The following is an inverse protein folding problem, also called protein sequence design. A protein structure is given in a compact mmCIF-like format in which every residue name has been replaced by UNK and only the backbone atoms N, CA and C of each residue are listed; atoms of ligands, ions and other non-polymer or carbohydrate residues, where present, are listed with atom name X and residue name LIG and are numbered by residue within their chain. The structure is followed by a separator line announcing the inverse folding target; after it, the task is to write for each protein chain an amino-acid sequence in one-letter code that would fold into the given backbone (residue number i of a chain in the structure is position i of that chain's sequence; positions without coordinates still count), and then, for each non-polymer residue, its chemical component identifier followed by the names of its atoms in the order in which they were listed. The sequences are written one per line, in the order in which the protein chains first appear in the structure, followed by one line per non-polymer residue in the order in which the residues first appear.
data_IF_667844367526
#
_entry.id   IF_667844367526
#
_cell.length_a   1.000
_cell.length_b   1.000
_cell.length_c   1.000
_cell.angle_alpha   90.00
_cell.angle_beta   90.00
_cell.angle_gamma   90.00
#
_symmetry.space_group_name_H-M   'P 1'
#
loop_
_entity.id
_entity.type
_entity.pdbx_description
1 polymer ?
#
# COMPACT_ATOMS: atom_id res chain seq x y z
N UNK A 1 31.62 -14.19 -23.25
CA UNK A 1 31.52 -14.99 -21.85
C UNK A 1 30.34 -15.60 -21.78
N UNK A 2 29.83 -16.26 -22.07
CA UNK A 2 28.61 -17.38 -21.63
C UNK A 2 28.22 -17.41 -19.72
N UNK A 3 27.65 -16.78 -19.47
CA UNK A 3 27.39 -16.79 -17.95
C UNK A 3 26.90 -17.80 -17.80
N UNK A 4 26.78 -18.94 -17.11
CA UNK A 4 26.33 -20.01 -16.89
C UNK A 4 24.97 -19.35 -15.98
N UNK A 5 23.99 -20.45 -16.64
CA UNK A 5 22.76 -20.55 -15.91
C UNK A 5 22.51 -20.18 -14.71
N UNK A 6 23.43 -21.42 -14.22
CA UNK A 6 23.69 -21.28 -12.56
C UNK A 6 24.14 -19.63 -11.74
N UNK A 7 25.00 -19.10 -12.27
CA UNK A 7 25.22 -17.53 -11.82
C UNK A 7 23.81 -16.61 -11.93
N UNK A 8 23.04 -16.57 -12.62
CA UNK A 8 21.98 -15.81 -12.91
C UNK A 8 21.17 -16.25 -11.80
N UNK A 9 20.80 -17.73 -11.62
CA UNK A 9 19.66 -17.97 -10.57
C UNK A 9 20.77 -17.76 -8.77
N UNK A 10 21.54 -17.99 -8.76
CA UNK A 10 22.32 -17.55 -7.58
C UNK A 10 22.43 -16.04 -7.87
N UNK A 11 22.67 -14.88 -8.45
CA UNK A 11 22.50 -13.84 -8.55
C UNK A 11 21.17 -12.98 -8.08
N UNK A 12 20.11 -13.95 -8.95
CA UNK A 12 18.62 -13.89 -8.52
C UNK A 12 18.26 -13.97 -6.92
N UNK A 13 18.50 -14.78 -6.60
CA UNK A 13 18.51 -15.47 -4.94
C UNK A 13 18.78 -14.85 -4.15
N UNK A 14 20.06 -14.20 -4.07
CA UNK A 14 20.85 -13.15 -3.92
C UNK A 14 20.01 -11.90 -3.29
N UNK A 15 19.45 -11.68 -4.46
CA UNK A 15 18.98 -10.46 -4.69
C UNK A 15 17.75 -10.21 -3.99
N UNK A 16 17.30 -11.24 -3.78
CA UNK A 16 15.56 -11.26 -3.21
C UNK A 16 15.78 -11.73 -1.75
N UNK A 17 17.05 -12.02 -1.36
CA UNK A 17 17.28 -12.15 0.02
C UNK A 17 17.25 -10.99 0.66
N UNK A 18 18.40 -10.10 0.13
CA UNK A 18 18.73 -8.72 0.37
C UNK A 18 17.54 -7.53 0.09
N UNK A 19 16.56 -7.70 -0.41
CA UNK A 19 15.75 -6.85 -0.76
C UNK A 19 14.61 -6.98 0.19
N UNK A 20 14.52 -8.39 0.75
CA UNK A 20 13.51 -9.02 1.74
C UNK A 20 14.18 -8.20 2.81
N UNK A 21 14.89 -8.75 3.34
CA UNK A 21 15.97 -8.32 4.47
C UNK A 21 15.65 -6.37 4.57
N UNK A 22 16.26 -5.60 3.75
CA UNK A 22 15.62 -4.27 3.73
C UNK A 22 14.53 -4.07 3.90
N UNK A 23 13.58 -4.75 3.38
CA UNK A 23 12.06 -4.22 3.85
C UNK A 23 11.63 -4.87 4.61
N UNK A 24 12.21 -5.38 5.60
CA UNK A 24 11.77 -6.17 6.96
C UNK A 24 11.88 -4.74 8.20
N UNK A 25 12.11 -3.37 8.30
CA UNK A 25 12.09 -2.09 8.93
C UNK A 25 11.21 -1.29 8.86
N UNK A 26 10.48 -1.46 7.45
CA UNK A 26 8.98 -1.37 6.57
C UNK A 26 8.20 -0.92 7.48
N UNK A 27 7.63 -0.24 7.48
CA UNK A 27 5.93 -0.03 8.32
C UNK A 27 4.66 -0.43 7.27
N UNK A 28 3.87 -1.08 7.98
CA UNK A 28 2.99 -1.73 6.81
C UNK A 28 1.81 -0.71 6.31
N UNK A 29 1.09 -1.19 5.53
CA UNK A 29 -0.01 -0.15 4.86
C UNK A 29 -1.26 -0.95 4.70
N UNK A 30 -2.28 -0.65 4.95
CA UNK A 30 -3.81 -1.25 4.54
C UNK A 30 -4.10 -0.43 4.02
N UNK A 31 -5.27 -1.38 2.89
CA UNK A 31 -6.02 -0.53 2.82
C UNK A 31 -7.39 -1.46 2.52
N UNK A 32 -9.00 -1.02 3.20
CA UNK A 32 -10.12 -1.80 3.16
C UNK A 32 -10.95 -1.12 2.51
N UNK A 33 -11.97 -1.63 2.06
CA UNK A 33 -13.43 -1.23 1.81
C UNK A 33 -14.55 -1.03 2.83
N UNK A 34 -14.67 0.18 2.60
CA UNK A 34 -15.64 0.66 3.45
C UNK A 34 -17.38 1.00 2.89
N UNK A 35 -17.97 1.21 3.35
CA UNK A 35 -19.58 1.66 2.64
C UNK A 35 -19.56 2.78 2.04
N UNK A 36 -18.32 4.07 2.74
CA UNK A 36 -17.91 5.28 2.03
C UNK A 36 -17.21 5.48 0.91
N UNK A 37 -16.44 4.00 0.63
CA UNK A 37 -15.39 3.75 -0.41
C UNK A 37 -14.44 2.86 -0.01
N UNK A 38 -13.16 3.67 -0.08
CA UNK A 38 -11.78 2.88 0.44
C UNK A 38 -11.09 3.79 1.63
N UNK A 39 -10.67 3.10 2.72
CA UNK A 39 -9.99 3.20 3.89
C UNK A 39 -8.04 3.37 3.18
N UNK A 40 -7.44 4.17 3.60
CA UNK A 40 -5.90 3.76 3.51
C UNK A 40 -5.93 3.92 5.14
N UNK A 41 -4.27 3.20 5.48
CA UNK A 41 -3.73 3.31 6.65
C UNK A 41 -2.46 3.18 6.64
N UNK A 42 -1.60 3.61 7.45
CA UNK A 42 -0.56 3.36 7.53
C UNK A 42 -0.17 4.01 9.15
N UNK A 43 1.18 3.61 9.49
CA UNK A 43 1.85 4.00 11.16
C UNK A 43 3.28 4.66 10.70
N UNK A 44 3.68 6.06 11.12
CA UNK A 44 5.18 6.59 10.25
C UNK A 44 5.49 7.06 11.48
N UNK A 45 6.88 7.28 11.79
CA UNK A 45 7.74 7.89 12.35
C UNK A 45 8.37 9.16 11.80
N UNK A 46 7.52 9.82 10.41
CA UNK A 46 7.70 10.88 10.30
C UNK A 46 8.10 11.31 8.81
N UNK A 47 8.01 9.75 8.16
CA UNK A 47 8.08 9.86 6.57
C UNK A 47 6.41 9.37 6.25
N UNK A 48 5.84 9.91 5.25
CA UNK A 48 4.51 10.11 4.71
C UNK A 48 4.90 8.48 4.01
N UNK A 49 3.25 7.91 4.14
CA UNK A 49 3.25 6.20 3.91
C UNK A 49 2.30 6.32 2.82
N UNK A 50 1.39 6.89 2.93
CA UNK A 50 -0.11 7.33 1.97
C UNK A 50 -0.01 7.99 1.16
N UNK A 51 -0.36 8.52 -0.26
CA UNK A 51 -0.17 9.45 -1.01
C UNK A 51 -1.42 9.25 -2.72
N UNK A 52 -1.94 10.19 -2.50
CA UNK A 52 -2.75 10.72 -3.56
C UNK A 52 -2.11 10.56 -4.75
N UNK A 53 -2.65 10.14 -6.06
CA UNK A 53 -1.92 9.89 -7.22
C UNK A 53 -2.24 10.74 -8.21
N UNK A 54 -3.85 10.19 -8.27
CA UNK A 54 -4.92 11.04 -9.14
C UNK A 54 -6.07 11.14 -8.22
N UNK A 55 -7.50 11.94 -9.26
CA UNK A 55 -8.17 11.83 -8.41
C UNK A 55 -9.15 11.10 -7.71
N UNK A 56 -9.25 9.49 -8.16
CA UNK A 56 -9.52 8.52 -7.78
C UNK A 56 -8.57 7.41 -7.40
N UNK A 57 -7.53 7.13 -7.40
CA UNK A 57 -6.21 6.63 -7.26
C UNK A 57 -5.07 7.26 -6.32
N UNK A 58 -4.96 5.82 -4.94
CA UNK A 58 -4.06 6.35 -4.18
C UNK A 58 -2.79 5.47 -3.94
N UNK A 59 -2.07 5.58 -3.63
CA UNK A 59 -0.79 4.69 -2.99
C UNK A 59 -0.68 4.22 -1.32
N UNK A 60 -0.01 3.53 -1.43
CA UNK A 60 1.07 3.05 0.03
C UNK A 60 1.86 2.56 -0.09
N UNK A 61 3.15 2.78 0.07
CA UNK A 61 4.05 2.44 0.14
C UNK A 61 5.21 1.77 1.35
N UNK A 62 5.52 0.39 1.40
CA UNK A 62 6.63 0.30 2.51
C UNK A 62 7.79 -0.14 1.51
N UNK A 63 8.91 0.63 2.33
CA UNK A 63 10.62 0.59 1.42
C UNK A 63 10.85 1.83 1.83
N UNK A 64 12.19 1.99 1.08
CA UNK A 64 13.19 3.07 1.23
C UNK A 64 12.73 4.52 0.44
N UNK A 65 12.69 5.31 1.18
CA UNK A 65 12.13 6.31 0.98
C UNK A 65 12.41 6.91 -0.10
N UNK A 66 13.60 7.26 -1.00
CA UNK A 66 13.98 7.49 -1.96
C UNK A 66 13.47 6.93 -3.62
N UNK A 67 13.16 5.79 -3.62
CA UNK A 67 12.77 4.55 -4.23
C UNK A 67 10.87 4.77 -4.42
N UNK A 68 10.82 5.01 -3.29
CA UNK A 68 9.28 5.28 -2.75
C UNK A 68 9.04 6.50 -3.67
N UNK A 69 9.69 7.78 -3.51
CA UNK A 69 9.38 9.19 -4.21
C UNK A 69 9.80 8.70 -5.88
N UNK A 70 11.02 8.03 -6.24
CA UNK A 70 10.98 7.48 -7.59
C UNK A 70 9.99 7.33 -8.46
N UNK A 71 9.21 6.16 -7.75
CA UNK A 71 7.97 4.88 -8.17
C UNK A 71 6.71 6.21 -7.87
N UNK A 72 6.51 7.32 -6.95
CA UNK A 72 5.84 7.92 -6.61
C UNK A 72 5.76 8.78 -7.97
N UNK A 73 7.00 9.55 -8.66
CA UNK A 73 6.73 10.25 -9.22
C UNK A 73 6.60 9.90 -10.43
N UNK A 74 6.99 8.48 -11.02
CA UNK A 74 6.91 7.73 -12.57
C UNK A 74 5.29 7.35 -12.65
N UNK A 75 4.46 7.31 -11.52
CA UNK A 75 2.95 6.51 -11.55
C UNK A 75 2.19 8.31 -11.78
N UNK A 76 2.65 9.21 -10.92
CA UNK A 76 2.00 11.02 -11.00
C UNK A 76 2.29 11.49 -12.62
N UNK A 77 3.50 11.24 -13.39
CA UNK A 77 3.72 11.86 -14.26
C UNK A 77 2.67 11.02 -15.33
N UNK A 78 3.26 9.45 -15.76
CA UNK A 78 2.04 8.45 -16.29
C UNK A 78 0.17 9.18 -16.22
N UNK A 79 0.12 9.73 -14.78
CA UNK A 79 -1.34 9.16 -14.61
C UNK A 79 -2.03 11.03 -15.73
N UNK A 80 -0.66 11.94 -15.13
CA UNK A 80 -1.45 12.98 -15.80
C UNK A 80 -1.19 13.20 -17.63
N UNK A 81 -0.28 12.26 -17.59
CA UNK A 81 0.16 12.93 -19.30
C UNK A 81 -1.23 11.19 -19.81
N UNK A 82 -1.99 10.41 -19.07
CA UNK A 82 -3.07 9.68 -19.40
C UNK A 82 -4.03 10.50 -19.70
N UNK A 83 -4.60 11.30 -18.63
CA UNK A 83 -5.51 12.22 -18.47
C UNK A 83 -6.18 13.24 -19.11
N UNK A 84 -4.34 13.94 -19.55
CA UNK A 84 -4.26 14.84 -20.78
C UNK A 84 -4.33 14.65 -22.18
N UNK A 85 -3.66 13.01 -22.22
CA UNK A 85 -3.88 12.63 -23.70
C UNK A 85 -5.25 11.76 -23.74
N UNK A 86 -5.76 11.47 -22.80
CA UNK A 86 -7.04 10.77 -23.46
C UNK A 86 -8.47 11.59 -22.68
N UNK A 87 -8.54 11.21 -21.27
CA UNK A 87 -9.61 11.54 -20.41
C UNK A 87 -9.20 11.40 -19.19
N UNK A 88 -9.92 12.31 -18.03
CA UNK A 88 -9.49 12.22 -16.31
C UNK A 88 -9.81 10.71 -16.06
N UNK A 89 -11.25 10.34 -16.84
CA UNK A 89 -11.92 9.26 -16.57
C UNK A 89 -10.90 8.25 -16.78
N UNK A 90 -10.12 8.08 -17.89
CA UNK A 90 -9.11 6.45 -18.14
C UNK A 90 -8.15 6.33 -17.80
N UNK A 91 -7.91 6.98 -16.56
CA UNK A 91 -7.04 6.78 -15.98
C UNK A 91 -7.56 6.02 -14.81
N UNK A 92 -6.65 4.68 -14.63
CA UNK A 92 -7.12 3.76 -13.75
C UNK A 92 -6.03 2.94 -13.41
N UNK A 93 -5.39 2.21 -12.03
CA UNK A 93 -4.73 1.86 -11.18
C UNK A 93 -4.27 0.56 -12.37
N UNK A 94 -4.84 -0.32 -12.58
CA UNK A 94 -4.87 -0.92 -13.91
C UNK A 94 -3.33 -0.76 -14.45
N UNK A 95 -4.09 0.52 -15.58
CA UNK A 95 -3.08 1.09 -16.56
C UNK A 95 -1.36 1.58 -15.78
N UNK A 96 -2.01 1.95 -14.69
CA UNK A 96 -0.91 2.52 -13.92
C UNK A 96 0.15 1.62 -13.35
N UNK A 97 -0.30 0.39 -12.94
CA UNK A 97 0.51 -0.44 -12.53
C UNK A 97 1.16 -1.37 -13.65
N UNK A 98 0.56 -1.62 -14.50
CA UNK A 98 0.76 -2.75 -15.98
C UNK A 98 1.83 -1.79 -16.68
N UNK A 99 1.49 -0.91 -16.90
CA UNK A 99 2.64 0.02 -17.90
C UNK A 99 3.22 1.02 -17.64
N UNK A 100 2.96 1.56 -16.00
CA UNK A 100 3.72 3.04 -15.16
C UNK A 100 4.68 2.14 -14.49
N UNK A 101 4.28 0.85 -13.84
CA UNK A 101 4.94 0.82 -12.36
C UNK A 101 5.80 -0.70 -12.41
N UNK A 102 4.94 -1.49 -12.98
CA UNK A 102 5.36 -3.02 -13.27
C UNK A 102 6.82 -3.27 -14.28
N UNK A 103 6.48 -2.74 -15.54
CA UNK A 103 8.07 -2.42 -16.12
C UNK A 103 8.99 -2.25 -15.59
N UNK A 104 9.65 -0.82 -15.21
CA UNK A 104 10.55 -0.50 -14.38
C UNK A 104 11.15 -1.26 -13.12
N UNK A 105 9.99 -1.38 -12.67
CA UNK A 105 10.55 -2.53 -11.76
C UNK A 105 11.16 -3.84 -11.97
N UNK A 106 10.45 -4.35 -12.42
CA UNK A 106 10.81 -5.52 -13.00
C UNK A 106 12.26 -5.48 -13.63
N UNK A 107 12.35 -4.86 -14.49
CA UNK A 107 13.67 -4.41 -15.33
C UNK A 107 14.89 -3.92 -14.22
N UNK A 108 14.43 -2.87 -13.29
CA UNK A 108 15.93 -3.12 -12.53
C UNK A 108 15.92 -3.82 -11.57
N UNK A 109 14.88 -5.06 -11.15
CA UNK A 109 15.24 -6.66 -10.13
C UNK A 109 16.12 -7.04 -11.35
N UNK A 110 15.64 -7.28 -12.76
CA UNK A 110 16.64 -7.99 -13.60
C UNK A 110 17.46 -7.60 -13.92
N UNK A 111 18.65 -6.34 -14.43
CA UNK A 111 18.94 -5.74 -15.12
C UNK A 111 20.20 -5.94 -13.39
N UNK A 112 21.40 -6.80 -13.73
CA UNK A 112 22.05 -6.98 -12.09
C UNK A 112 23.34 -5.81 -12.01
N UNK A 113 23.53 -5.18 -13.27
CA UNK A 113 24.26 -4.29 -12.68
C UNK A 113 23.55 -2.61 -12.15
N UNK A 114 22.72 -3.15 -12.01
CA UNK A 114 21.38 -1.77 -11.58
C UNK A 114 21.05 -1.96 -10.33
N UNK A 115 21.10 -1.27 -9.46
CA UNK A 115 20.33 -1.51 -7.76
C UNK A 115 18.76 -1.57 -8.04
N UNK A 116 18.45 -2.57 -7.42
CA UNK A 116 16.53 -2.44 -7.60
C UNK A 116 15.85 -1.54 -6.61
N UNK A 117 14.56 -1.47 -6.93
CA UNK A 117 13.98 -0.31 -6.00
C UNK A 117 14.13 -1.54 -4.82
N UNK A 118 14.07 -0.85 -3.58
CA UNK A 118 13.57 -1.75 -2.68
C UNK A 118 12.71 -0.47 -1.80
N UNK A 119 11.31 -1.13 -2.88
CA UNK A 119 9.96 -0.97 -2.86
C UNK A 119 9.37 -2.04 -3.02
N UNK A 120 7.66 -2.16 -1.89
CA UNK A 120 6.50 -2.64 -2.47
C UNK A 120 5.39 -1.80 -2.17
N UNK A 121 4.02 -1.95 -3.32
CA UNK A 121 3.51 -0.95 -3.55
C UNK A 121 2.18 -1.39 -3.16
N UNK A 122 1.18 -0.54 -2.66
CA UNK A 122 -0.35 -0.89 -3.27
C UNK A 122 -0.75 0.74 -3.64
N UNK A 123 -1.60 -0.08 -4.76
CA UNK A 123 -2.44 1.06 -5.40
C UNK A 123 -3.90 0.92 -5.10
N UNK A 124 -4.57 1.44 -4.84
CA UNK A 124 -6.07 1.56 -4.21
C UNK A 124 -6.68 2.60 -5.60
N UNK A 125 -7.93 2.22 -6.29
CA UNK A 125 -8.65 2.82 -6.95
C UNK A 125 -10.25 2.54 -6.69
N UNK A 126 -11.14 3.87 -6.67
CA UNK A 126 -12.48 3.71 -6.40
C UNK A 126 -12.91 4.17 -8.06
N UNK A 127 -14.02 2.97 -8.12
CA UNK A 127 -14.03 2.89 -9.47
C UNK A 127 -15.45 4.26 -9.89
N UNK A 128 -15.51 4.71 -10.67
CA UNK A 128 -16.91 5.22 -10.90
C UNK A 128 -18.30 4.60 -11.19
N UNK A 129 -18.37 3.46 -11.00
CA UNK A 129 -19.22 2.34 -10.37
C UNK A 129 -19.13 1.51 -9.56
N UNK A 130 -18.49 2.72 -8.66
CA UNK A 130 -18.12 2.28 -7.13
C UNK A 130 -17.12 1.12 -6.85
N UNK A 131 -16.93 0.29 -7.89
CA UNK A 131 -16.13 -0.96 -7.66
C UNK A 131 -14.27 -0.20 -6.81
N UNK A 132 -13.96 -1.23 -5.96
CA UNK A 132 -13.27 -0.96 -5.24
C UNK A 132 -12.15 -1.79 -5.35
N UNK A 133 -11.23 -1.57 -6.33
CA UNK A 133 -9.64 -2.09 -7.03
C UNK A 133 -8.91 -2.20 -6.28
N UNK A 134 -7.89 -3.12 -5.72
CA UNK A 134 -6.76 -2.68 -5.29
C UNK A 134 -5.57 -3.85 -5.80
N UNK A 135 -4.46 -3.00 -6.00
CA UNK A 135 -3.19 -3.72 -6.77
C UNK A 135 -1.83 -3.47 -5.36
N UNK A 136 -1.31 -5.10 -5.54
CA UNK A 136 0.09 -5.04 -4.76
C UNK A 136 1.02 -4.85 -5.67
N UNK A 137 1.82 -3.97 -5.34
CA UNK A 137 3.25 -4.35 -6.73
C UNK A 137 4.44 -5.23 -5.90
N UNK A 138 5.06 -6.04 -6.52
CA UNK A 138 6.50 -6.38 -5.36
C UNK A 138 8.17 -5.55 -6.20
N UNK A 139 8.64 -5.61 -5.82
CA UNK A 139 10.00 -5.39 -6.16
C UNK A 139 10.47 -6.02 -7.33
N UNK A 140 10.28 -7.35 -7.47
CA UNK A 140 10.42 -7.76 -8.86
C UNK A 140 9.29 -7.84 -9.68
N UNK A 141 8.21 -6.72 -9.38
CA UNK A 141 7.58 -6.50 -10.66
C UNK A 141 6.03 -7.14 -10.93
N UNK A 142 5.99 -8.28 -10.04
CA UNK A 142 5.34 -8.84 -9.88
C UNK A 142 4.24 -8.25 -8.82
N UNK A 143 2.42 -7.87 -9.38
CA UNK A 143 1.63 -7.50 -9.00
C UNK A 143 0.08 -7.94 -9.39
N UNK A 144 -0.50 -8.27 -7.88
CA UNK A 144 -1.82 -9.01 -7.72
C UNK A 144 -2.75 -7.87 -8.11
N UNK A 145 -4.41 -7.95 -8.10
CA UNK A 145 -5.08 -7.48 -8.02
C UNK A 145 -6.14 -8.14 -7.15
N UNK A 146 -6.91 -7.30 -6.06
CA UNK A 146 -7.97 -7.76 -5.71
C UNK A 146 -8.95 -6.98 -5.22
N UNK A 147 -10.45 -7.70 -4.71
CA UNK A 147 -11.50 -6.42 -4.74
C UNK A 147 -11.99 -6.88 -2.98
N UNK A 148 -11.58 -7.05 -2.28
CA UNK A 148 -11.76 -7.73 -0.55
C UNK A 148 -10.85 -7.01 0.00
N UNK A 149 -10.11 -5.63 -0.21
CA UNK A 149 -8.92 -4.99 0.98
C UNK A 149 -7.10 -5.60 0.25
N UNK A 150 -6.40 -5.13 0.96
CA UNK A 150 -5.27 -5.70 0.82
C UNK A 150 -4.53 -4.68 2.30
N UNK A 151 -3.44 -5.80 2.75
CA UNK A 151 -2.78 -5.09 3.64
C UNK A 151 -0.71 -5.74 2.92
N UNK A 152 0.11 -4.50 2.67
CA UNK A 152 1.24 -4.41 2.07
C UNK A 152 1.70 -4.73 3.68
N UNK A 153 2.54 -5.64 4.02
CA UNK A 153 3.31 -6.15 5.29
C UNK A 153 5.09 -6.29 4.54
N UNK A 154 5.54 -6.41 5.60
CA UNK A 154 7.04 -7.03 5.43
C UNK A 154 6.76 -8.16 4.79
N UNK A 155 8.10 -9.06 3.87
CA UNK A 155 7.74 -10.16 3.60
C UNK A 155 8.39 -11.50 4.51
N UNK A 156 7.38 -12.61 4.42
CA UNK A 156 7.86 -13.89 5.07
C UNK A 156 6.71 -13.66 5.94
N UNK A 157 6.58 -14.37 7.41
CA UNK A 157 5.35 -14.70 8.16
C UNK A 157 4.32 -13.45 8.61
N UNK A 158 4.84 -12.64 8.42
CA UNK A 158 3.88 -11.28 8.35
C UNK A 158 3.02 -11.10 7.29
N UNK A 159 2.89 -10.91 6.21
CA UNK A 159 1.94 -11.43 5.16
C UNK A 159 1.33 -12.50 4.85
N UNK A 160 1.64 -13.69 5.39
CA UNK A 160 0.93 -14.63 5.79
C UNK A 160 -0.19 -14.56 6.69
N UNK A 161 -0.12 -14.15 7.68
CA UNK A 161 -0.60 -13.91 9.27
C UNK A 161 -1.58 -12.99 8.78
N UNK A 162 -1.48 -11.63 8.04
CA UNK A 162 -2.17 -10.33 7.67
C UNK A 162 -3.25 -11.07 6.04
N UNK A 163 -2.82 -11.80 5.83
CA UNK A 163 -3.67 -12.19 4.55
C UNK A 163 -4.89 -13.22 5.15
N UNK A 164 -4.36 -14.04 6.05
CA UNK A 164 -5.31 -15.27 6.48
C UNK A 164 -6.35 -14.32 7.67
N UNK A 165 -5.76 -13.42 8.44
CA UNK A 165 -6.50 -12.29 9.21
C UNK A 165 -7.84 -11.52 8.14
N UNK A 166 -7.17 -11.02 6.86
CA UNK A 166 -8.22 -10.38 6.45
C UNK A 166 -9.22 -11.40 5.34
N UNK A 167 -8.83 -12.75 4.90
CA UNK A 167 -10.05 -13.74 4.81
C UNK A 167 -10.68 -13.96 5.24
N UNK A 168 -10.68 -13.94 6.91
CA UNK A 168 -11.26 -13.77 7.58
C UNK A 168 -12.65 -12.54 7.90
N UNK A 169 -12.21 -11.68 7.47
CA UNK A 169 -13.19 -10.17 7.59
C UNK A 169 -13.58 -10.11 6.46
N UNK A 170 -15.22 -10.48 6.81
CA UNK A 170 -16.54 -10.43 5.55
C UNK A 170 -17.21 -9.50 5.69
N UNK A 171 -17.80 -8.60 4.70
CA UNK A 171 -18.90 -7.93 4.55
C UNK A 171 -18.49 -6.03 5.17
N UNK A 172 -16.82 -6.26 4.82
CA UNK A 172 -16.13 -4.67 5.02
C UNK A 172 -16.63 -3.77 4.05
N UNK A 173 -17.29 -3.61 3.03
CA UNK A 173 -18.08 -2.96 2.03
C UNK A 173 -19.20 -2.43 2.64
N UNK A 174 -19.37 -3.22 3.88
CA UNK A 174 -21.00 -2.68 4.20
C UNK A 174 -21.36 -1.96 5.51
N UNK A 175 -19.94 -2.07 5.95
CA UNK A 175 -19.47 -1.33 7.14
C UNK A 175 -18.82 0.12 7.25
N UNK A 176 -19.26 0.49 7.84
CA UNK A 176 -19.11 2.17 8.47
C UNK A 176 -17.41 2.33 8.23
N UNK A 177 -16.74 3.63 7.66
CA UNK A 177 -15.69 3.81 7.73
C UNK A 177 -14.64 3.97 9.42
N UNK A 178 -15.40 4.27 10.35
CA UNK A 178 -15.09 4.65 11.74
C UNK A 178 -15.10 2.41 12.64
N UNK A 179 -15.74 1.70 12.02
CA UNK A 179 -15.75 0.33 12.08
C UNK A 179 -14.11 -0.21 11.56
N UNK A 180 -14.45 0.17 10.17
CA UNK A 180 -13.16 -0.35 9.22
C UNK A 180 -11.97 0.36 9.87
N UNK A 181 -11.99 1.48 10.32
CA UNK A 181 -10.43 1.91 10.59
C UNK A 181 -10.28 1.47 11.82
N UNK A 182 -11.22 1.01 12.86
CA UNK A 182 -10.42 -0.55 13.90
C UNK A 182 -10.04 -1.62 13.06
N UNK A 183 -10.47 -2.00 12.59
CA UNK A 183 -9.98 -3.43 11.70
C UNK A 183 -8.89 -3.20 11.11
N UNK A 184 -8.01 -1.57 10.41
CA UNK A 184 -7.31 -1.59 9.68
C UNK A 184 -6.01 -1.64 10.16
N UNK A 185 -6.51 -0.84 11.88
CA UNK A 185 -5.73 -0.66 12.79
C UNK A 185 -4.94 -1.63 13.37
N UNK A 186 -6.07 -2.77 13.31
CA UNK A 186 -5.64 -4.25 13.98
C UNK A 186 -4.67 -5.06 12.99
N UNK A 187 -5.49 -4.59 11.96
CA UNK A 187 -4.47 -5.67 10.44
C UNK A 187 -2.60 -4.72 10.91
N UNK A 188 -2.97 -3.32 10.75
CA UNK A 188 -1.67 -2.80 10.95
C UNK A 188 -0.82 -3.49 12.08
N UNK A 189 -1.24 -3.55 12.82
CA UNK A 189 -0.49 -4.26 14.16
C UNK A 189 -0.43 -5.44 14.39
N UNK A 190 -1.03 -6.47 13.73
CA UNK A 190 -0.83 -8.14 13.59
C UNK A 190 0.24 -8.26 11.93
N UNK A 191 0.61 -6.62 11.72
CA UNK A 191 1.80 -6.43 10.67
C UNK A 191 3.01 -7.02 10.81
N UNK A 192 3.01 -6.03 12.20
CA UNK A 192 3.96 -5.63 12.85
C UNK A 192 4.95 -7.06 13.83
N UNK A 193 3.64 -7.28 14.75
CA UNK A 193 4.15 -8.18 16.03
C UNK A 193 3.13 -9.50 15.61
N UNK A 194 2.90 -10.56 16.53
CA UNK A 194 2.24 -11.54 16.78
C UNK A 194 1.30 -11.56 17.59
N UNK A 195 -0.11 -12.09 17.34
CA UNK A 195 -1.53 -11.74 17.66
C UNK A 195 -1.08 -11.40 19.25
N UNK A 196 -0.91 -12.22 20.27
CA UNK A 196 -0.68 -12.08 21.67
C UNK A 196 0.27 -10.85 22.25
N UNK A 197 0.43 -9.75 21.36
CA UNK A 197 1.54 -8.49 21.69
C UNK A 197 0.33 -7.30 21.33
N UNK A 198 -0.44 -7.74 20.05
CA UNK A 198 -1.26 -6.50 19.06
C UNK A 198 -2.00 -5.74 19.94
N UNK A 199 -2.29 -5.51 21.13
CA UNK A 199 -3.06 -4.64 21.83
C UNK A 199 -1.67 -3.68 22.64
N UNK A 200 -1.08 -4.44 23.00
CA UNK A 200 0.42 -3.65 23.76
C UNK A 200 0.72 -2.79 23.06
N UNK A 201 1.47 -3.62 21.65
CA UNK A 201 1.88 -2.52 20.68
C UNK A 201 0.93 -1.22 19.74
N UNK A 202 -0.06 -2.10 19.69
CA UNK A 202 -0.54 -0.62 19.67
C UNK A 202 -1.28 0.47 20.69
N UNK A 203 -1.19 -0.07 21.26
CA UNK A 203 -1.04 1.54 22.61
C UNK A 203 -0.08 2.37 22.85
N UNK A 204 1.50 1.22 22.40
CA UNK A 204 2.24 1.85 22.36
C UNK A 204 2.93 2.67 21.50
N UNK A 205 2.84 2.34 20.13
CA UNK A 205 2.67 3.08 19.05
C UNK A 205 1.81 4.33 19.27
N UNK A 206 1.07 4.43 19.84
CA UNK A 206 0.32 6.02 19.83
C UNK A 206 1.09 6.86 20.28
N UNK A 207 1.65 6.79 21.72
CA UNK A 207 2.80 7.53 21.95
C UNK A 207 3.62 8.40 21.35
N UNK A 208 4.40 7.34 20.35
CA UNK A 208 5.75 8.19 19.87
C UNK A 208 5.24 7.88 17.97
N UNK A 209 4.63 7.78 17.74
CA UNK A 209 4.23 7.48 15.73
C UNK A 209 2.59 8.08 15.48
N UNK A 210 2.88 8.21 14.27
CA UNK A 210 1.85 9.50 13.80
C UNK A 210 1.17 7.78 12.83
N UNK A 211 -0.11 8.23 12.85
CA UNK A 211 -1.03 7.43 12.23
C UNK A 211 -1.03 8.45 10.94
N UNK A 212 -1.18 8.04 9.11
CA UNK A 212 -1.74 8.35 8.18
C UNK A 212 -2.85 7.83 7.62
N UNK A 213 -3.92 8.34 7.29
CA UNK A 213 -5.07 7.75 7.29
C UNK A 213 -5.68 8.65 6.01
N UNK A 214 -6.50 8.01 4.35
CA UNK A 214 -6.94 8.52 3.92
C UNK A 214 -8.11 7.87 3.07
N UNK A 215 -9.23 8.51 2.73
CA UNK A 215 -10.42 8.05 2.60
C UNK A 215 -10.79 8.34 0.60
N UNK A 216 -10.95 7.47 0.10
CA UNK A 216 -11.36 7.69 -1.26
C UNK A 216 -12.70 7.74 -0.84
N UNK A 217 -13.82 8.48 -1.57
CA UNK A 217 -15.19 8.71 -1.25
C UNK A 217 -15.94 9.56 -2.45
N UNK A 218 -16.67 8.70 -3.51
CA UNK A 218 -17.61 9.94 -3.94
C UNK A 218 -18.47 11.00 -3.10
N UNK A 219 -18.26 11.08 -1.70
CA UNK A 219 -18.89 11.76 -1.30
C UNK A 219 -18.31 13.64 -1.21
N UNK A 220 -16.50 13.11 -1.50
CA UNK A 220 -15.60 14.13 -1.23
C UNK A 220 -15.71 14.96 -2.84
N UNK A 221 -16.29 16.25 -2.15
CA UNK A 221 -16.49 17.25 -3.40
C UNK A 221 -15.01 18.01 -4.27
N UNK A 222 -15.33 17.92 -5.62
CA UNK A 222 -14.86 18.01 -6.76
C UNK A 222 -14.34 16.87 -7.12
N UNK A 223 -13.06 17.70 -8.45
CA UNK A 223 -12.58 16.20 -8.89
C UNK A 223 -11.63 15.12 -8.27
N UNK A 224 -11.09 15.09 -7.37
CA UNK A 224 -10.42 14.80 -6.09
C UNK A 224 -11.45 13.92 -5.28
N UNK A 225 -11.24 12.71 -4.98
CA UNK A 225 -12.41 11.82 -4.17
C UNK A 225 -11.28 11.49 -3.49
N UNK A 226 -10.14 11.88 -2.82
CA UNK A 226 -9.24 11.70 -1.52
C UNK A 226 -8.93 12.65 -0.86
N UNK A 227 -9.48 12.05 0.45
CA UNK A 227 -9.07 13.05 1.47
C UNK A 227 -8.53 12.45 2.83
N UNK A 228 -7.77 13.50 3.00
CA UNK A 228 -6.48 12.82 4.14
C UNK A 228 -7.56 13.18 5.64
N UNK A 229 -7.65 11.84 6.32
CA UNK A 229 -8.23 12.19 7.92
C UNK A 229 -7.10 13.72 8.35
N UNK A 230 -8.22 14.22 9.30
CA UNK A 230 -7.03 15.09 10.23
C UNK A 230 -6.86 14.40 11.51
N UNK A 231 -6.61 15.10 12.28
CA UNK A 231 -5.56 14.68 13.50
C UNK A 231 -6.63 14.33 14.57
N UNK A 232 -8.06 15.38 14.24
CA UNK A 232 -9.17 15.05 15.83
C UNK A 232 -9.41 14.07 15.06
N UNK A 233 -9.95 13.39 13.86
CA UNK A 233 -10.87 12.24 13.40
C UNK A 233 -9.56 11.17 13.84
N UNK A 234 -8.66 11.34 13.54
CA UNK A 234 -7.92 10.09 14.22
C UNK A 234 -7.81 9.67 15.72
N UNK A 235 -7.28 10.72 16.62
CA UNK A 235 -7.63 10.60 17.44
C UNK A 235 -8.95 10.10 18.28
N UNK A 236 -10.37 10.62 17.78
CA UNK A 236 -10.88 9.89 18.39
C UNK A 236 -11.35 8.57 17.89
N UNK A 237 -11.16 8.26 16.30
CA UNK A 237 -11.14 6.75 16.35
C UNK A 237 -10.21 5.91 16.89
N UNK A 238 -9.06 6.54 17.37
CA UNK A 238 -7.93 5.57 18.27
C UNK A 238 -8.64 5.61 19.81
N UNK A 239 -9.34 6.15 20.48
CA UNK A 239 -9.47 6.01 21.73
C UNK A 239 -9.72 5.11 22.18
N UNK A 240 -10.21 3.72 21.93
CA UNK A 240 -10.32 2.39 22.47
C UNK A 240 -8.81 1.96 22.89
N UNK A 241 -7.90 2.60 22.09
CA UNK A 241 -6.21 2.25 22.73
C UNK A 241 -5.39 3.33 23.37
N UNK A 242 -6.48 4.10 23.56
CA UNK A 242 -5.41 5.03 24.47
C UNK A 242 -5.65 5.38 25.62
N UNK A 243 -6.42 4.05 26.60
CA UNK A 243 -6.82 4.07 27.72
C UNK A 243 -5.54 3.34 28.51
#
# INVERSE_FOLDING_TARGET
MFEEPYRWAEAVSNRRDYLEDQLQSGSPVVALPCIEGILLLSVSAGTQKVYEIYDRVVLGALGHPADVERLRNIVIDMAHLEGFNRSPSDVSARRLVQFGLAPPVKQAFEEIGRAPYIARLLIAELGKDQSRIFFSLNYDGVFKETHTGLVLATPGEATERCESALKALAGLEDRAMREVFAEAFKLWGLAEVAEEKREAHLQDVLKDREIEAMLLSESVPGPSKVRPLSKAEITTLTEPWRA
#
